data_IF_070522666866
#
_entry.id   IF_070522666866
#
_cell.length_a   1.000
_cell.length_b   1.000
_cell.length_c   1.000
_cell.angle_alpha   90.00
_cell.angle_beta   90.00
_cell.angle_gamma   90.00
#
_symmetry.space_group_name_H-M   'P 1'
#
loop_
_entity.id
_entity.type
_entity.pdbx_description
1 polymer ?
2 non-polymer ?
3 non-polymer ?
4 non-polymer ?
5 water ?
#
# COMPACT_ATOMS: atom_id res chain seq x y z
N UNK A 1 8.88 -41.19 -23.27
CA UNK A 1 7.81 -40.83 -22.33
C UNK A 1 8.41 -40.48 -20.98
N UNK A 2 7.62 -39.87 -20.08
CA UNK A 2 6.22 -39.47 -20.19
C UNK A 2 6.01 -38.09 -20.81
N UNK A 3 4.76 -37.75 -21.10
CA UNK A 3 4.46 -36.51 -21.80
C UNK A 3 3.15 -35.84 -21.36
N UNK A 4 3.26 -34.65 -20.76
CA UNK A 4 2.07 -33.91 -20.37
C UNK A 4 1.28 -33.48 -21.59
N UNK A 5 0.04 -33.94 -21.69
CA UNK A 5 -0.81 -33.69 -22.85
C UNK A 5 -1.98 -32.74 -22.58
N UNK A 6 -2.17 -32.39 -21.31
CA UNK A 6 -3.20 -31.41 -20.92
C UNK A 6 -2.77 -30.64 -19.68
N UNK A 7 -2.85 -29.32 -19.77
CA UNK A 7 -2.57 -28.44 -18.65
C UNK A 7 -3.00 -27.04 -19.05
N UNK A 8 -4.30 -26.80 -18.95
CA UNK A 8 -4.92 -25.56 -19.44
C UNK A 8 -4.75 -24.38 -18.46
N UNK A 9 -4.54 -23.19 -19.01
CA UNK A 9 -4.69 -21.99 -18.20
C UNK A 9 -6.11 -21.97 -17.68
N UNK A 10 -6.31 -21.32 -16.54
CA UNK A 10 -7.65 -21.16 -16.02
C UNK A 10 -7.84 -19.72 -15.55
N UNK A 11 -9.07 -19.26 -15.65
CA UNK A 11 -9.46 -18.00 -15.07
C UNK A 11 -10.57 -18.24 -14.07
N UNK A 12 -10.38 -17.78 -12.85
CA UNK A 12 -11.43 -17.90 -11.84
C UNK A 12 -11.72 -16.53 -11.23
N UNK A 13 -12.58 -16.48 -10.22
CA UNK A 13 -12.92 -15.23 -9.57
C UNK A 13 -12.77 -15.34 -8.06
N UNK A 14 -12.41 -14.23 -7.42
CA UNK A 14 -12.23 -14.21 -5.99
C UNK A 14 -13.45 -14.82 -5.26
N UNK A 15 -13.18 -15.70 -4.28
CA UNK A 15 -14.23 -16.40 -3.54
C UNK A 15 -14.88 -17.58 -4.26
N UNK A 16 -14.55 -17.75 -5.53
CA UNK A 16 -15.03 -18.90 -6.28
C UNK A 16 -14.18 -20.16 -6.07
N UNK A 17 -14.28 -21.06 -7.06
CA UNK A 17 -13.60 -22.34 -7.01
C UNK A 17 -13.03 -22.67 -8.38
N UNK A 18 -11.86 -23.28 -8.38
CA UNK A 18 -11.27 -23.68 -9.63
C UNK A 18 -10.65 -25.07 -9.46
N UNK A 19 -10.59 -25.81 -10.55
CA UNK A 19 -9.92 -27.11 -10.54
C UNK A 19 -8.87 -27.11 -11.62
N UNK A 20 -7.62 -27.34 -11.24
CA UNK A 20 -6.57 -27.44 -12.22
C UNK A 20 -6.35 -28.91 -12.55
N UNK A 21 -6.35 -29.25 -13.83
CA UNK A 21 -6.11 -30.63 -14.25
C UNK A 21 -4.82 -30.80 -15.04
N UNK A 22 -4.07 -31.84 -14.71
CA UNK A 22 -2.90 -32.23 -15.50
C UNK A 22 -2.97 -33.69 -15.93
N UNK A 23 -2.91 -33.93 -17.23
CA UNK A 23 -2.88 -35.29 -17.78
C UNK A 23 -1.55 -35.58 -18.48
N UNK A 24 -0.98 -36.76 -18.20
CA UNK A 24 0.25 -37.19 -18.86
C UNK A 24 0.16 -38.60 -19.44
N UNK A 25 0.59 -38.74 -20.70
CA UNK A 25 0.80 -40.05 -21.30
C UNK A 25 2.17 -40.57 -20.88
N UNK A 26 2.42 -41.84 -21.16
CA UNK A 26 3.72 -42.42 -20.87
C UNK A 26 3.68 -43.82 -20.32
N UNK A 27 4.82 -44.50 -20.44
CA UNK A 27 5.00 -45.86 -19.93
C UNK A 27 6.34 -45.98 -19.23
N UNK A 28 6.32 -46.40 -17.95
CA UNK A 28 5.07 -46.71 -17.23
C UNK A 28 4.22 -45.45 -17.05
N UNK A 29 2.93 -45.61 -16.77
CA UNK A 29 2.07 -44.47 -16.46
C UNK A 29 2.67 -43.64 -15.33
N UNK A 30 2.96 -42.35 -15.62
CA UNK A 30 3.74 -41.47 -14.74
C UNK A 30 2.98 -40.94 -13.53
N UNK A 31 3.72 -40.71 -12.45
CA UNK A 31 3.18 -40.07 -11.26
C UNK A 31 3.16 -38.56 -11.47
N UNK A 32 2.09 -37.90 -11.04
CA UNK A 32 1.95 -36.47 -11.21
C UNK A 32 2.02 -35.72 -9.91
N UNK A 33 2.87 -34.70 -9.89
CA UNK A 33 3.00 -33.83 -8.72
C UNK A 33 2.71 -32.36 -9.08
N UNK A 34 2.03 -31.64 -8.19
CA UNK A 34 1.76 -30.22 -8.39
C UNK A 34 2.72 -29.33 -7.59
N UNK A 35 3.18 -28.25 -8.21
CA UNK A 35 4.03 -27.30 -7.51
C UNK A 35 3.51 -25.89 -7.69
N UNK A 36 3.33 -25.16 -6.60
CA UNK A 36 2.97 -23.76 -6.70
C UNK A 36 4.23 -22.92 -6.81
N UNK A 37 4.39 -22.25 -7.96
CA UNK A 37 5.65 -21.60 -8.32
C UNK A 37 6.11 -20.49 -7.36
N UNK A 38 5.19 -19.65 -6.91
CA UNK A 38 5.57 -18.48 -6.13
C UNK A 38 6.36 -18.84 -4.87
N UNK A 39 6.07 -19.99 -4.28
CA UNK A 39 6.76 -20.37 -3.06
C UNK A 39 7.37 -21.78 -3.10
N UNK A 40 7.31 -22.44 -4.25
CA UNK A 40 7.82 -23.79 -4.39
C UNK A 40 7.07 -24.88 -3.61
N UNK A 41 5.87 -24.56 -3.15
CA UNK A 41 5.10 -25.48 -2.32
C UNK A 41 4.53 -26.64 -3.13
N UNK A 42 4.57 -27.83 -2.55
CA UNK A 42 4.18 -29.04 -3.27
C UNK A 42 2.84 -29.59 -2.80
N UNK A 43 2.04 -30.05 -3.75
CA UNK A 43 0.78 -30.71 -3.45
C UNK A 43 0.78 -32.14 -3.99
N UNK A 44 0.40 -33.07 -3.14
CA UNK A 44 0.13 -34.44 -3.57
C UNK A 44 -1.13 -34.98 -2.91
N UNK A 45 -1.75 -35.98 -3.54
CA UNK A 45 -2.96 -36.57 -3.02
C UNK A 45 -2.79 -36.97 -1.56
N UNK A 46 -3.81 -36.70 -0.75
CA UNK A 46 -3.75 -37.02 0.66
C UNK A 46 -3.06 -35.94 1.49
N UNK A 47 -1.82 -35.65 1.14
CA UNK A 47 -1.12 -34.49 1.68
C UNK A 47 -2.18 -33.40 1.91
N UNK A 48 -2.55 -33.17 3.17
CA UNK A 48 -3.73 -32.36 3.52
C UNK A 48 -3.66 -30.90 3.03
N UNK A 49 -4.22 -30.00 3.84
CA UNK A 49 -4.03 -28.58 3.64
C UNK A 49 -4.11 -27.91 5.00
N UNK A 50 -3.43 -26.78 5.13
CA UNK A 50 -3.45 -26.02 6.37
C UNK A 50 -4.75 -25.23 6.48
N UNK A 51 -4.99 -24.32 5.55
CA UNK A 51 -6.23 -23.55 5.56
C UNK A 51 -7.39 -24.36 4.98
N UNK A 52 -7.07 -25.57 4.49
CA UNK A 52 -8.07 -26.50 3.97
C UNK A 52 -8.57 -26.21 2.56
N UNK A 53 -8.29 -25.01 2.06
CA UNK A 53 -8.79 -24.58 0.76
C UNK A 53 -8.30 -25.42 -0.42
N UNK A 54 -7.16 -26.06 -0.27
CA UNK A 54 -6.49 -26.67 -1.40
C UNK A 54 -6.26 -28.17 -1.25
N UNK A 55 -6.88 -28.96 -2.11
CA UNK A 55 -6.54 -30.37 -2.17
C UNK A 55 -6.26 -30.92 -3.57
N UNK A 56 -5.47 -31.98 -3.61
CA UNK A 56 -5.08 -32.69 -4.83
C UNK A 56 -5.71 -34.08 -4.90
N UNK A 57 -6.21 -34.45 -6.07
CA UNK A 57 -6.78 -35.80 -6.24
C UNK A 57 -6.22 -36.49 -7.48
N UNK A 58 -5.92 -37.78 -7.32
CA UNK A 58 -5.31 -38.57 -8.38
C UNK A 58 -3.80 -38.42 -8.38
N UNK A 59 -3.10 -39.48 -8.75
CA UNK A 59 -1.63 -39.46 -8.70
C UNK A 59 -0.93 -39.89 -9.97
N UNK A 60 -1.59 -40.76 -10.74
CA UNK A 60 -0.96 -41.34 -11.93
C UNK A 60 -1.81 -41.05 -13.15
N UNK A 61 -1.17 -40.52 -14.19
CA UNK A 61 -1.85 -40.22 -15.43
C UNK A 61 -2.64 -38.93 -15.42
N UNK A 62 -3.44 -38.74 -14.38
CA UNK A 62 -4.21 -37.51 -14.25
C UNK A 62 -4.35 -37.10 -12.79
N UNK A 63 -4.27 -35.78 -12.56
CA UNK A 63 -4.34 -35.24 -11.22
C UNK A 63 -5.09 -33.91 -11.26
N UNK A 64 -5.90 -33.67 -10.23
CA UNK A 64 -6.66 -32.44 -10.09
C UNK A 64 -6.20 -31.66 -8.87
N UNK A 65 -5.89 -30.38 -9.06
CA UNK A 65 -5.68 -29.49 -7.94
C UNK A 65 -6.95 -28.65 -7.77
N UNK A 66 -7.62 -28.82 -6.65
CA UNK A 66 -8.86 -28.10 -6.33
C UNK A 66 -8.55 -26.97 -5.35
N UNK A 67 -8.95 -25.75 -5.70
CA UNK A 67 -8.87 -24.62 -4.77
C UNK A 67 -10.27 -24.05 -4.57
N UNK A 68 -10.73 -24.09 -3.33
CA UNK A 68 -12.00 -23.43 -3.00
C UNK A 68 -11.73 -22.10 -2.29
N UNK A 69 -12.75 -21.23 -2.26
CA UNK A 69 -12.61 -19.89 -1.67
C UNK A 69 -11.37 -19.18 -2.20
N UNK A 70 -11.28 -19.02 -3.51
CA UNK A 70 -10.11 -18.46 -4.15
C UNK A 70 -9.70 -17.10 -3.58
N UNK A 71 -8.43 -16.95 -3.23
CA UNK A 71 -7.87 -15.68 -2.80
C UNK A 71 -7.06 -15.06 -3.93
N UNK A 72 -6.84 -13.75 -3.88
CA UNK A 72 -6.03 -13.11 -4.91
C UNK A 72 -4.63 -13.69 -4.89
N UNK A 73 -4.14 -14.00 -3.70
CA UNK A 73 -2.82 -14.59 -3.53
C UNK A 73 -2.62 -15.92 -4.27
N UNK A 74 -3.72 -16.57 -4.69
CA UNK A 74 -3.63 -17.85 -5.40
C UNK A 74 -3.26 -17.65 -6.85
N UNK A 75 -3.09 -16.39 -7.22
CA UNK A 75 -2.82 -16.01 -8.60
C UNK A 75 -1.41 -16.43 -9.00
N UNK A 76 -1.21 -16.74 -10.28
CA UNK A 76 0.13 -16.98 -10.78
C UNK A 76 0.36 -18.34 -11.41
N UNK A 77 1.62 -18.76 -11.43
CA UNK A 77 2.01 -19.99 -12.10
C UNK A 77 1.90 -21.24 -11.21
N UNK A 78 1.37 -22.31 -11.77
CA UNK A 78 1.42 -23.61 -11.13
C UNK A 78 2.08 -24.60 -12.07
N UNK A 79 2.95 -25.44 -11.50
CA UNK A 79 3.69 -26.40 -12.31
C UNK A 79 3.17 -27.83 -12.14
N UNK A 80 3.12 -28.54 -13.25
CA UNK A 80 2.81 -29.95 -13.22
C UNK A 80 4.05 -30.77 -13.56
N UNK A 81 4.38 -31.70 -12.69
CA UNK A 81 5.50 -32.59 -12.94
C UNK A 81 5.05 -34.04 -13.17
N UNK A 82 5.29 -34.54 -14.38
CA UNK A 82 5.01 -35.91 -14.72
C UNK A 82 6.30 -36.72 -14.72
N UNK A 83 6.33 -37.79 -13.95
CA UNK A 83 7.53 -38.60 -13.82
C UNK A 83 7.21 -40.08 -13.79
N UNK A 84 7.83 -40.82 -14.70
CA UNK A 84 7.91 -42.27 -14.57
C UNK A 84 9.36 -42.61 -14.22
N UNK A 85 9.74 -43.87 -14.34
CA UNK A 85 11.12 -44.25 -14.04
C UNK A 85 12.07 -43.81 -15.15
N UNK A 86 11.50 -43.39 -16.28
CA UNK A 86 12.29 -43.26 -17.51
C UNK A 86 12.75 -41.87 -18.02
N UNK A 87 12.07 -40.76 -17.71
CA UNK A 87 10.85 -40.69 -16.93
C UNK A 87 10.67 -39.31 -16.30
N UNK A 88 10.61 -38.26 -17.10
CA UNK A 88 10.48 -36.91 -16.57
C UNK A 88 10.01 -35.82 -17.53
N UNK A 89 9.10 -34.97 -17.06
CA UNK A 89 8.56 -33.86 -17.87
C UNK A 89 7.75 -32.88 -17.02
N UNK A 90 7.94 -31.60 -17.26
CA UNK A 90 7.23 -30.58 -16.51
C UNK A 90 6.59 -29.55 -17.44
N UNK A 91 5.47 -28.99 -17.00
CA UNK A 91 4.81 -27.91 -17.74
C UNK A 91 4.08 -26.96 -16.80
N UNK A 92 3.96 -25.71 -17.23
CA UNK A 92 3.37 -24.67 -16.42
C UNK A 92 2.02 -24.26 -16.95
N UNK A 93 1.16 -23.77 -16.06
CA UNK A 93 -0.02 -23.03 -16.49
C UNK A 93 -0.17 -21.82 -15.57
N UNK A 94 -1.05 -20.90 -15.94
CA UNK A 94 -1.25 -19.71 -15.13
C UNK A 94 -2.69 -19.60 -14.69
N UNK A 95 -2.87 -19.31 -13.41
CA UNK A 95 -4.19 -19.10 -12.85
C UNK A 95 -4.48 -17.60 -12.80
N UNK A 96 -5.45 -17.17 -13.59
CA UNK A 96 -5.81 -15.77 -13.67
C UNK A 96 -7.04 -15.53 -12.80
N UNK A 97 -6.88 -14.69 -11.78
CA UNK A 97 -7.98 -14.44 -10.85
C UNK A 97 -8.63 -13.08 -11.01
N UNK A 98 -9.91 -13.07 -11.33
CA UNK A 98 -10.66 -11.82 -11.48
C UNK A 98 -11.44 -11.47 -10.21
N UNK A 99 -11.72 -10.19 -10.05
CA UNK A 99 -12.34 -9.69 -8.83
C UNK A 99 -12.85 -8.27 -8.97
N UNK A 100 -13.89 -7.94 -8.20
CA UNK A 100 -14.40 -6.58 -8.11
C UNK A 100 -13.26 -5.65 -7.69
N UNK A 101 -13.25 -4.43 -8.22
CA UNK A 101 -12.16 -3.49 -7.91
C UNK A 101 -11.97 -3.35 -6.41
N UNK A 102 -10.71 -3.23 -6.01
CA UNK A 102 -10.35 -3.00 -4.62
C UNK A 102 -9.61 -1.68 -4.49
N UNK A 103 -9.89 -0.95 -3.42
CA UNK A 103 -9.27 0.35 -3.21
C UNK A 103 -8.05 0.20 -2.37
N UNK A 104 -6.94 0.75 -2.84
CA UNK A 104 -5.66 0.50 -2.21
C UNK A 104 -4.87 1.76 -1.95
N UNK A 105 -5.54 2.85 -1.66
CA UNK A 105 -4.84 4.08 -1.31
C UNK A 105 -4.31 4.00 0.11
N UNK A 106 -3.13 4.56 0.35
CA UNK A 106 -2.57 4.63 1.72
C UNK A 106 -3.34 5.61 2.58
N UNK A 107 -3.98 6.57 1.93
CA UNK A 107 -4.62 7.67 2.62
C UNK A 107 -6.03 7.89 2.09
N UNK A 108 -7.00 8.01 2.98
CA UNK A 108 -8.35 8.36 2.55
C UNK A 108 -8.84 9.66 3.20
N UNK A 109 -8.09 10.17 4.15
CA UNK A 109 -8.42 11.43 4.80
C UNK A 109 -7.37 12.45 4.42
N UNK A 110 -7.81 13.56 3.85
CA UNK A 110 -6.93 14.65 3.46
C UNK A 110 -7.20 15.94 4.24
N UNK A 111 -6.19 16.78 4.37
CA UNK A 111 -6.28 18.00 5.15
C UNK A 111 -5.81 19.17 4.31
N UNK A 112 -6.50 20.31 4.39
CA UNK A 112 -6.09 21.49 3.66
C UNK A 112 -6.57 22.75 4.33
N UNK A 113 -5.87 23.85 4.07
CA UNK A 113 -6.39 25.15 4.42
C UNK A 113 -7.40 25.56 3.38
N UNK A 114 -8.21 26.54 3.76
CA UNK A 114 -8.97 27.34 2.83
C UNK A 114 -8.00 27.95 1.83
N UNK A 115 -8.37 27.97 0.56
CA UNK A 115 -7.60 28.71 -0.41
C UNK A 115 -6.35 28.04 -0.94
N UNK A 116 -6.20 26.75 -0.67
CA UNK A 116 -5.02 26.01 -1.15
C UNK A 116 -5.47 24.93 -2.08
N UNK A 117 -4.58 24.51 -2.99
CA UNK A 117 -4.90 23.41 -3.89
C UNK A 117 -4.60 22.12 -3.18
N UNK A 118 -5.12 21.02 -3.69
CA UNK A 118 -4.88 19.71 -3.10
C UNK A 118 -5.31 18.62 -4.06
N UNK A 119 -4.47 17.62 -4.25
CA UNK A 119 -4.88 16.47 -5.04
C UNK A 119 -5.28 15.31 -4.14
N UNK A 120 -6.41 14.71 -4.46
CA UNK A 120 -6.87 13.53 -3.76
C UNK A 120 -6.77 12.32 -4.66
N UNK A 121 -6.00 11.35 -4.21
CA UNK A 121 -5.64 10.23 -5.05
C UNK A 121 -6.47 8.98 -4.77
N UNK A 122 -7.22 8.53 -5.77
CA UNK A 122 -7.98 7.28 -5.63
C UNK A 122 -7.28 6.16 -6.37
N UNK A 123 -6.79 5.17 -5.64
CA UNK A 123 -5.97 4.11 -6.23
C UNK A 123 -6.67 2.77 -6.22
N UNK A 124 -6.82 2.19 -7.41
CA UNK A 124 -7.65 1.02 -7.57
C UNK A 124 -6.89 -0.11 -8.21
N UNK A 125 -6.98 -1.29 -7.61
CA UNK A 125 -6.53 -2.49 -8.30
C UNK A 125 -7.73 -3.36 -8.60
N UNK A 126 -7.85 -3.77 -9.86
CA UNK A 126 -8.95 -4.58 -10.30
C UNK A 126 -8.52 -5.44 -11.48
N UNK A 127 -9.17 -6.58 -11.62
CA UNK A 127 -8.98 -7.42 -12.78
C UNK A 127 -10.33 -7.98 -13.19
N UNK A 128 -10.79 -7.59 -14.38
CA UNK A 128 -10.14 -6.70 -15.35
C UNK A 128 -10.13 -5.26 -14.87
N UNK A 129 -9.33 -4.40 -15.54
CA UNK A 129 -9.22 -2.95 -15.33
C UNK A 129 -10.58 -2.26 -15.17
N UNK A 130 -10.71 -1.44 -14.14
CA UNK A 130 -12.00 -0.82 -13.84
C UNK A 130 -12.13 0.55 -14.47
N UNK A 131 -13.37 1.03 -14.59
CA UNK A 131 -13.57 2.44 -14.84
C UNK A 131 -13.76 3.11 -13.49
N UNK A 132 -12.98 4.16 -13.26
CA UNK A 132 -12.97 4.91 -12.01
C UNK A 132 -13.67 6.26 -12.19
N UNK A 133 -14.53 6.62 -11.25
CA UNK A 133 -15.06 7.97 -11.23
C UNK A 133 -15.02 8.58 -9.84
N UNK A 134 -14.92 9.91 -9.81
CA UNK A 134 -15.14 10.66 -8.59
C UNK A 134 -16.56 11.21 -8.59
N UNK A 135 -17.19 11.23 -7.42
CA UNK A 135 -18.51 11.80 -7.26
C UNK A 135 -18.62 12.52 -5.93
N UNK A 136 -19.54 13.48 -5.88
CA UNK A 136 -19.90 14.17 -4.65
C UNK A 136 -21.41 14.09 -4.58
N UNK A 137 -21.90 13.36 -3.59
CA UNK A 137 -23.29 12.93 -3.58
C UNK A 137 -23.55 12.01 -4.77
N UNK A 138 -24.43 12.44 -5.65
CA UNK A 138 -24.82 11.66 -6.82
C UNK A 138 -24.22 12.25 -8.08
N UNK A 139 -23.58 13.41 -7.92
CA UNK A 139 -23.02 14.16 -9.02
C UNK A 139 -21.61 13.69 -9.38
N UNK A 140 -21.45 13.27 -10.63
CA UNK A 140 -20.12 12.94 -11.14
C UNK A 140 -19.27 14.18 -11.33
N UNK A 141 -17.98 14.08 -11.01
CA UNK A 141 -17.10 15.25 -11.04
C UNK A 141 -16.13 15.12 -12.19
N UNK A 142 -15.71 16.25 -12.78
CA UNK A 142 -16.12 17.61 -12.37
C UNK A 142 -17.53 17.94 -12.85
N UNK A 143 -18.27 18.71 -12.07
CA UNK A 143 -19.57 19.20 -12.50
C UNK A 143 -19.41 20.32 -13.52
N UNK A 144 -20.48 20.57 -14.27
CA UNK A 144 -20.46 21.62 -15.29
C UNK A 144 -20.40 23.02 -14.68
N UNK A 145 -20.97 23.21 -13.50
CA UNK A 145 -20.93 24.54 -12.90
C UNK A 145 -19.76 24.83 -11.94
N UNK A 146 -18.67 24.09 -12.08
CA UNK A 146 -17.47 24.38 -11.29
C UNK A 146 -16.29 24.81 -12.15
N UNK A 147 -15.39 25.56 -11.55
CA UNK A 147 -14.17 26.00 -12.20
C UNK A 147 -12.91 25.65 -11.40
N UNK A 148 -13.04 24.76 -10.41
CA UNK A 148 -11.90 24.49 -9.54
C UNK A 148 -11.62 22.99 -9.38
N UNK A 149 -12.31 22.17 -10.16
CA UNK A 149 -12.12 20.74 -10.08
C UNK A 149 -11.67 20.14 -11.42
N UNK A 150 -10.67 19.27 -11.36
CA UNK A 150 -10.24 18.49 -12.52
C UNK A 150 -9.88 17.06 -12.10
N UNK A 151 -10.03 16.13 -13.02
CA UNK A 151 -9.58 14.77 -12.77
C UNK A 151 -8.41 14.39 -13.69
N UNK A 152 -7.60 13.47 -13.22
CA UNK A 152 -6.46 12.99 -13.97
C UNK A 152 -6.38 11.49 -13.79
N UNK A 153 -6.50 10.76 -14.90
CA UNK A 153 -6.59 9.31 -14.86
C UNK A 153 -5.31 8.63 -15.36
N UNK A 154 -4.87 7.59 -14.65
CA UNK A 154 -3.70 6.81 -15.07
C UNK A 154 -3.80 5.32 -14.68
N UNK A 155 -4.77 4.63 -15.26
CA UNK A 155 -4.84 3.18 -15.17
C UNK A 155 -5.33 2.61 -13.86
N UNK A 156 -4.51 2.73 -12.82
CA UNK A 156 -4.88 2.24 -11.49
C UNK A 156 -5.15 3.41 -10.54
N UNK A 157 -5.08 4.62 -11.07
CA UNK A 157 -5.13 5.81 -10.25
C UNK A 157 -5.96 6.92 -10.89
N UNK A 158 -6.91 7.47 -10.14
CA UNK A 158 -7.56 8.70 -10.59
C UNK A 158 -7.46 9.84 -9.57
N UNK A 159 -6.82 10.93 -9.98
CA UNK A 159 -6.58 12.05 -9.10
C UNK A 159 -7.68 13.06 -9.24
N UNK A 160 -8.16 13.56 -8.11
CA UNK A 160 -9.14 14.63 -8.10
C UNK A 160 -8.42 15.90 -7.67
N UNK A 161 -8.28 16.86 -8.56
CA UNK A 161 -7.62 18.11 -8.20
C UNK A 161 -8.63 19.17 -7.77
N UNK A 162 -8.44 19.71 -6.58
CA UNK A 162 -9.27 20.81 -6.09
C UNK A 162 -8.36 22.01 -5.90
N UNK A 163 -8.55 23.04 -6.73
CA UNK A 163 -7.61 24.14 -6.81
C UNK A 163 -8.28 25.45 -7.20
N UNK A 164 -8.42 26.38 -6.24
CA UNK A 164 -8.12 26.15 -4.83
C UNK A 164 -9.39 25.70 -4.10
N UNK A 165 -9.28 25.32 -2.83
CA UNK A 165 -10.45 24.91 -2.07
C UNK A 165 -11.22 26.13 -1.60
N UNK A 166 -12.54 26.02 -1.59
CA UNK A 166 -13.42 26.91 -0.84
C UNK A 166 -14.13 26.04 0.18
N UNK A 167 -14.85 26.65 1.12
CA UNK A 167 -15.38 25.90 2.23
C UNK A 167 -16.29 24.74 1.84
N UNK A 168 -17.14 24.95 0.84
CA UNK A 168 -18.07 23.91 0.40
C UNK A 168 -17.36 22.71 -0.25
N UNK A 169 -16.06 22.85 -0.53
CA UNK A 169 -15.27 21.74 -1.07
C UNK A 169 -14.90 20.70 -0.02
N UNK A 170 -15.03 21.06 1.24
CA UNK A 170 -14.75 20.14 2.33
C UNK A 170 -15.95 19.24 2.58
N UNK A 171 -15.67 18.02 3.04
CA UNK A 171 -16.71 17.04 3.24
C UNK A 171 -16.33 15.70 2.68
N UNK A 172 -17.33 14.96 2.21
CA UNK A 172 -17.15 13.59 1.75
C UNK A 172 -17.11 13.52 0.22
N UNK A 173 -16.18 12.72 -0.29
CA UNK A 173 -16.12 12.40 -1.70
C UNK A 173 -16.22 10.90 -1.87
N UNK A 174 -16.71 10.48 -3.03
CA UNK A 174 -17.03 9.09 -3.27
C UNK A 174 -16.31 8.67 -4.54
N UNK A 175 -15.32 7.79 -4.42
CA UNK A 175 -14.64 7.24 -5.59
C UNK A 175 -15.23 5.88 -5.98
N UNK A 176 -15.76 5.77 -7.19
CA UNK A 176 -16.38 4.51 -7.62
C UNK A 176 -15.56 3.81 -8.68
N UNK A 177 -15.53 2.49 -8.61
CA UNK A 177 -14.79 1.67 -9.56
C UNK A 177 -15.65 0.51 -9.98
N UNK A 178 -15.64 0.22 -11.27
CA UNK A 178 -16.53 -0.80 -11.79
C UNK A 178 -15.87 -1.64 -12.89
N UNK A 179 -16.00 -2.96 -12.76
CA UNK A 179 -15.70 -3.88 -13.86
C UNK A 179 -16.84 -4.89 -13.98
N UNK A 180 -16.72 -5.84 -14.90
CA UNK A 180 -17.83 -6.77 -15.11
C UNK A 180 -18.12 -7.64 -13.88
N UNK A 181 -17.20 -7.71 -12.92
CA UNK A 181 -17.46 -8.42 -11.68
C UNK A 181 -18.35 -7.64 -10.70
N UNK A 182 -18.26 -6.32 -10.71
CA UNK A 182 -19.07 -5.52 -9.80
C UNK A 182 -18.64 -4.06 -9.69
N UNK A 183 -19.45 -3.28 -8.99
CA UNK A 183 -19.09 -1.90 -8.69
C UNK A 183 -18.79 -1.75 -7.21
N UNK A 184 -17.69 -1.08 -6.91
CA UNK A 184 -17.30 -0.84 -5.53
C UNK A 184 -16.95 0.62 -5.40
N UNK A 185 -17.04 1.13 -4.18
CA UNK A 185 -16.73 2.52 -3.94
C UNK A 185 -15.97 2.66 -2.64
N UNK A 186 -15.35 3.82 -2.49
CA UNK A 186 -14.57 4.15 -1.31
C UNK A 186 -14.77 5.63 -1.05
N UNK A 187 -15.16 5.98 0.17
CA UNK A 187 -15.31 7.39 0.49
C UNK A 187 -14.00 8.01 0.93
N UNK A 188 -13.79 9.27 0.54
CA UNK A 188 -12.62 10.03 0.96
C UNK A 188 -13.06 11.29 1.69
N UNK A 189 -12.25 11.75 2.62
CA UNK A 189 -12.58 12.92 3.42
C UNK A 189 -11.58 14.04 3.16
N UNK A 190 -12.10 15.23 2.89
CA UNK A 190 -11.28 16.42 2.85
C UNK A 190 -11.70 17.30 4.03
N UNK A 191 -10.82 17.44 5.01
CA UNK A 191 -11.13 18.22 6.21
C UNK A 191 -10.38 19.54 6.25
N UNK A 192 -11.04 20.58 6.74
CA UNK A 192 -10.47 21.91 6.88
C UNK A 192 -9.50 21.91 8.06
N UNK A 193 -8.23 22.20 7.78
CA UNK A 193 -7.17 22.04 8.77
C UNK A 193 -6.57 23.38 9.25
N UNK A 194 -5.78 23.33 10.31
CA UNK A 194 -5.12 24.54 10.82
C UNK A 194 -3.61 24.33 11.01
N UNK A 195 -3.19 23.77 12.15
CA UNK A 195 -1.76 23.57 12.40
C UNK A 195 -1.25 22.41 11.56
N UNK A 196 0.07 22.33 11.37
CA UNK A 196 0.63 21.20 10.63
C UNK A 196 0.44 19.88 11.37
N UNK A 197 0.53 18.79 10.64
CA UNK A 197 0.59 17.48 11.24
C UNK A 197 2.00 17.26 11.85
N UNK A 198 2.17 16.15 12.56
CA UNK A 198 3.46 15.81 13.15
C UNK A 198 4.51 15.41 12.12
N UNK A 199 5.73 15.94 12.24
CA UNK A 199 6.88 15.49 11.46
C UNK A 199 7.21 14.07 11.89
N UNK A 200 7.97 13.34 11.09
CA UNK A 200 8.24 11.96 11.45
C UNK A 200 9.55 11.51 10.86
N UNK A 201 9.94 10.28 11.22
CA UNK A 201 11.17 9.69 10.75
C UNK A 201 12.40 10.47 11.15
N UNK A 202 12.40 11.01 12.36
CA UNK A 202 13.55 11.78 12.80
C UNK A 202 14.74 10.90 13.18
N UNK A 203 15.90 11.25 12.65
CA UNK A 203 17.12 10.50 12.83
C UNK A 203 18.26 11.45 13.16
N UNK A 204 19.27 10.97 13.87
CA UNK A 204 20.52 11.71 13.99
C UNK A 204 21.45 11.19 12.90
N UNK A 205 21.89 12.07 12.01
CA UNK A 205 22.68 11.63 10.85
C UNK A 205 24.14 12.06 10.92
N UNK A 206 24.44 12.95 11.86
CA UNK A 206 25.82 13.31 12.16
C UNK A 206 25.93 13.52 13.66
N UNK A 207 27.04 13.10 14.25
CA UNK A 207 27.12 13.00 15.70
C UNK A 207 28.54 13.06 16.24
N UNK A 208 28.81 14.07 17.05
CA UNK A 208 30.11 14.19 17.69
C UNK A 208 29.98 14.26 19.22
N UNK A 209 30.93 14.94 19.86
CA UNK A 209 30.96 15.10 21.30
C UNK A 209 30.04 16.22 21.71
N UNK A 210 29.97 17.25 20.88
CA UNK A 210 29.22 18.45 21.25
C UNK A 210 28.17 18.86 20.23
N UNK A 211 28.04 18.09 19.16
CA UNK A 211 27.11 18.48 18.11
C UNK A 211 26.43 17.28 17.53
N UNK A 212 25.30 17.53 16.88
CA UNK A 212 24.59 16.48 16.17
C UNK A 212 23.75 17.10 15.07
N UNK A 213 23.46 16.34 14.03
CA UNK A 213 22.60 16.83 12.98
C UNK A 213 21.39 15.95 12.97
N UNK A 214 20.23 16.56 13.18
CA UNK A 214 18.99 15.80 13.15
C UNK A 214 18.31 16.03 11.82
N UNK A 215 17.69 14.97 11.31
CA UNK A 215 17.02 15.01 10.02
C UNK A 215 15.66 14.37 10.18
N UNK A 216 14.66 14.89 9.49
CA UNK A 216 13.31 14.37 9.63
C UNK A 216 12.50 14.54 8.34
N UNK A 217 11.33 13.93 8.28
CA UNK A 217 10.43 14.10 7.15
C UNK A 217 9.32 15.09 7.48
N UNK A 218 9.02 15.97 6.53
CA UNK A 218 7.93 16.90 6.69
C UNK A 218 6.61 16.14 6.71
N UNK A 219 5.65 16.62 7.50
CA UNK A 219 4.33 15.98 7.38
C UNK A 219 3.80 16.32 6.01
N UNK A 220 3.30 15.31 5.29
CA UNK A 220 2.81 15.53 3.93
C UNK A 220 1.30 15.78 3.91
N UNK A 221 0.94 17.06 3.83
CA UNK A 221 -0.46 17.43 3.63
C UNK A 221 -0.80 17.46 2.15
N UNK A 222 0.15 17.03 1.32
CA UNK A 222 -0.04 17.04 -0.12
C UNK A 222 -0.25 18.47 -0.61
N UNK A 223 0.19 19.43 0.19
CA UNK A 223 0.17 20.83 -0.21
C UNK A 223 -1.02 21.60 0.34
N UNK A 224 -1.84 20.93 1.14
CA UNK A 224 -3.02 21.55 1.71
C UNK A 224 -2.70 22.47 2.87
N UNK A 225 -1.68 22.07 3.64
CA UNK A 225 -1.33 22.71 4.90
C UNK A 225 0.10 23.23 4.89
N UNK A 226 0.27 24.55 4.99
CA UNK A 226 1.63 25.12 4.95
C UNK A 226 2.49 24.84 6.20
N UNK A 227 3.80 24.71 5.98
CA UNK A 227 4.76 24.71 7.07
C UNK A 227 5.59 25.96 6.96
N UNK A 228 5.67 26.75 8.02
CA UNK A 228 6.62 27.86 8.04
C UNK A 228 8.01 27.42 8.48
N UNK A 229 8.10 26.85 9.67
CA UNK A 229 9.36 26.35 10.21
C UNK A 229 9.14 25.15 11.14
N UNK A 230 10.24 24.56 11.59
CA UNK A 230 10.16 23.49 12.58
C UNK A 230 10.72 23.94 13.93
N UNK A 231 10.15 23.44 15.02
CA UNK A 231 10.72 23.64 16.36
C UNK A 231 11.36 22.33 16.73
N UNK A 232 12.67 22.36 16.98
CA UNK A 232 13.36 21.18 17.48
C UNK A 232 13.60 21.37 18.98
N UNK A 233 13.07 20.45 19.79
CA UNK A 233 13.24 20.46 21.24
C UNK A 233 14.25 19.40 21.63
N UNK A 234 15.28 19.80 22.37
CA UNK A 234 16.25 18.83 22.85
C UNK A 234 16.40 18.91 24.38
N UNK A 235 16.62 17.77 25.02
CA UNK A 235 16.63 17.70 26.49
C UNK A 235 17.47 16.55 26.96
N UNK A 236 18.31 16.80 27.96
CA UNK A 236 19.08 15.72 28.56
C UNK A 236 18.11 14.92 29.44
N UNK A 237 18.23 13.59 29.42
CA UNK A 237 17.17 12.73 29.95
C UNK A 237 16.86 12.86 31.44
N UNK A 238 17.76 13.46 32.21
CA UNK A 238 17.50 13.64 33.63
C UNK A 238 17.33 15.12 33.91
N UNK A 239 17.17 15.91 32.86
CA UNK A 239 16.98 17.35 32.99
C UNK A 239 15.54 17.71 32.67
N UNK A 240 15.15 18.92 33.05
CA UNK A 240 13.75 19.33 33.02
C UNK A 240 13.48 20.30 31.89
N UNK A 241 14.50 21.07 31.52
CA UNK A 241 14.33 22.13 30.55
C UNK A 241 14.60 21.71 29.13
N UNK A 242 13.56 21.82 28.30
CA UNK A 242 13.69 21.63 26.86
C UNK A 242 14.39 22.84 26.27
N UNK A 243 15.48 22.61 25.56
CA UNK A 243 16.12 23.66 24.82
C UNK A 243 15.53 23.64 23.40
N UNK A 244 15.15 24.83 22.91
CA UNK A 244 14.47 24.95 21.63
C UNK A 244 15.37 25.53 20.56
N UNK A 245 15.42 24.87 19.42
CA UNK A 245 16.14 25.36 18.24
C UNK A 245 15.17 25.42 17.04
N UNK A 246 14.99 26.61 16.47
CA UNK A 246 14.15 26.77 15.29
C UNK A 246 14.93 26.39 14.05
N UNK A 247 14.30 25.70 13.11
CA UNK A 247 14.91 25.48 11.81
C UNK A 247 14.96 26.75 10.95
N UNK A 248 15.84 26.74 9.98
CA UNK A 248 15.84 27.77 8.93
C UNK A 248 14.69 27.47 7.97
N UNK A 249 13.57 28.18 8.15
CA UNK A 249 12.41 27.97 7.30
C UNK A 249 12.01 26.51 7.21
N UNK A 250 11.70 26.03 6.01
CA UNK A 250 11.19 24.67 5.83
C UNK A 250 12.27 23.61 5.68
N UNK A 251 13.52 23.94 6.04
CA UNK A 251 14.59 22.95 6.08
C UNK A 251 14.26 21.82 7.06
N UNK A 252 14.50 20.57 6.64
CA UNK A 252 14.20 19.43 7.50
C UNK A 252 15.46 18.77 8.06
N UNK A 253 16.51 19.56 8.16
CA UNK A 253 17.70 19.21 8.91
C UNK A 253 18.00 20.40 9.80
N UNK A 254 18.47 20.10 11.01
CA UNK A 254 18.91 21.13 11.93
C UNK A 254 20.14 20.65 12.69
N UNK A 255 21.12 21.53 12.81
CA UNK A 255 22.34 21.21 13.52
C UNK A 255 22.21 21.63 14.98
N UNK A 256 22.50 20.69 15.88
CA UNK A 256 22.46 20.96 17.31
C UNK A 256 23.87 21.18 17.86
N UNK A 257 24.05 22.32 18.50
CA UNK A 257 25.33 22.69 19.07
C UNK A 257 25.34 22.75 20.58
N UNK A 258 26.54 22.80 21.14
CA UNK A 258 26.77 22.96 22.58
C UNK A 258 26.20 21.83 23.38
N UNK A 259 26.54 20.61 23.00
CA UNK A 259 26.11 19.43 23.72
C UNK A 259 27.27 18.94 24.59
N UNK A 260 26.96 18.25 25.68
CA UNK A 260 27.97 17.59 26.49
C UNK A 260 28.37 16.29 25.84
N UNK A 261 29.64 15.94 25.96
CA UNK A 261 30.13 14.63 25.50
C UNK A 261 29.54 13.50 26.33
N UNK A 262 29.43 12.31 25.75
CA UNK A 262 28.87 11.14 26.45
C UNK A 262 27.58 11.40 27.21
N UNK A 263 26.64 12.09 26.57
CA UNK A 263 25.42 12.48 27.23
C UNK A 263 24.21 12.03 26.41
N UNK A 264 23.18 11.56 27.12
CA UNK A 264 21.97 11.04 26.51
C UNK A 264 20.87 12.11 26.43
N UNK A 265 20.43 12.37 25.20
CA UNK A 265 19.46 13.42 24.90
C UNK A 265 18.15 12.87 24.27
N UNK A 266 17.04 13.53 24.61
CA UNK A 266 15.76 13.29 23.97
C UNK A 266 15.62 14.39 22.97
N UNK A 267 15.07 14.05 21.81
CA UNK A 267 14.84 15.06 20.78
C UNK A 267 13.42 14.85 20.21
N UNK A 268 12.70 15.95 20.02
CA UNK A 268 11.39 15.90 19.36
C UNK A 268 11.23 17.10 18.45
N UNK A 269 10.44 16.94 17.40
CA UNK A 269 10.24 17.99 16.40
C UNK A 269 8.76 18.28 16.16
N UNK A 270 8.40 19.55 16.06
CA UNK A 270 7.06 19.93 15.65
C UNK A 270 7.11 20.95 14.52
N UNK A 271 6.13 20.89 13.64
CA UNK A 271 5.99 21.90 12.59
C UNK A 271 5.10 23.06 13.04
N UNK A 272 5.37 24.23 12.49
CA UNK A 272 4.69 25.45 12.88
C UNK A 272 4.25 26.19 11.64
N UNK A 273 3.01 26.66 11.61
CA UNK A 273 2.59 27.63 10.61
C UNK A 273 1.82 28.76 11.24
N UNK A 274 1.15 29.56 10.40
CA UNK A 274 0.42 30.74 10.86
C UNK A 274 -0.70 30.48 11.84
N UNK A 275 -1.27 29.29 11.83
CA UNK A 275 -2.35 28.97 12.76
C UNK A 275 -1.80 28.39 14.06
N UNK A 276 -0.52 28.08 14.09
CA UNK A 276 0.09 27.52 15.29
C UNK A 276 1.05 26.36 15.13
N UNK A 277 1.25 25.61 16.21
CA UNK A 277 2.18 24.50 16.20
C UNK A 277 1.42 23.16 16.33
N UNK A 278 1.79 22.19 15.50
CA UNK A 278 1.18 20.87 15.52
C UNK A 278 1.83 19.97 16.56
N UNK A 279 1.43 18.70 16.55
CA UNK A 279 1.98 17.70 17.45
C UNK A 279 3.49 17.51 17.27
N UNK A 280 4.12 17.01 18.32
CA UNK A 280 5.52 16.64 18.23
C UNK A 280 5.63 15.26 17.63
N UNK A 281 6.74 15.01 16.97
CA UNK A 281 7.09 13.68 16.54
C UNK A 281 7.29 12.82 17.77
N UNK A 282 7.21 11.52 17.61
CA UNK A 282 7.61 10.61 18.68
C UNK A 282 9.03 10.99 19.11
N UNK A 283 9.26 11.06 20.44
CA UNK A 283 10.58 11.33 21.00
C UNK A 283 11.61 10.27 20.59
N UNK A 284 12.80 10.72 20.20
CA UNK A 284 13.92 9.83 19.86
C UNK A 284 15.10 10.09 20.82
N UNK A 285 15.88 9.05 21.07
CA UNK A 285 16.99 9.14 22.01
C UNK A 285 18.31 9.01 21.29
N UNK A 286 19.22 9.95 21.52
CA UNK A 286 20.59 9.76 21.05
C UNK A 286 21.59 10.03 22.15
N UNK A 287 22.83 9.64 21.91
CA UNK A 287 23.90 9.83 22.88
C UNK A 287 25.15 10.34 22.19
N UNK A 288 25.58 11.55 22.56
CA UNK A 288 26.81 12.08 22.01
C UNK A 288 28.03 11.18 22.26
N UNK A 289 29.05 11.36 21.44
CA UNK A 289 30.31 10.66 21.59
C UNK A 289 30.99 11.08 22.90
N UNK A 290 31.74 10.15 23.51
CA UNK A 290 32.60 10.48 24.67
C UNK A 290 33.85 11.19 24.19
N UNK A 291 34.53 11.91 25.07
CA UNK A 291 35.80 12.55 24.71
C UNK A 291 36.87 11.54 24.28
X LIG B 1 -1.37 -19.57 -20.60
X LIG B 1 -1.26 -19.65 -22.12
X LIG B 1 0.12 -19.15 -22.55
X LIG B 1 0.34 -17.74 -21.99
X LIG B 1 0.10 -17.69 -20.49
X LIG B 1 0.15 -16.22 -20.05
X LIG B 1 -1.10 -22.10 -22.07
X LIG B 1 -2.03 -23.28 -22.15
X LIG B 1 -1.52 -20.98 -22.66
X LIG B 1 0.19 -19.14 -23.95
X LIG B 1 1.65 -17.32 -22.27
X LIG B 1 -1.14 -18.25 -20.12
X LIG B 1 -0.33 -16.10 -18.73
X LIG B 1 -0.02 -22.19 -21.48
X LIG C 1 -2.41 17.33 -9.10
X LIG C 1 -1.23 18.27 -8.91
X LIG C 1 -0.87 18.89 -10.26
X LIG C 1 -0.66 17.81 -11.31
X LIG C 1 -1.86 16.86 -11.30
X LIG C 1 -1.77 15.77 -12.38
X LIG C 1 -1.38 19.36 -6.71
X LIG C 1 -2.45 20.00 -5.87
X LIG C 1 -1.63 19.34 -8.01
X LIG C 1 0.26 19.74 -10.19
X LIG C 1 -0.58 18.47 -12.54
X LIG C 1 -2.06 16.32 -10.02
X LIG C 1 -0.62 14.97 -12.19
X LIG C 1 -0.37 18.91 -6.18
X LIG D 1 -20.70 6.07 -4.11
X LIG D 1 -21.85 5.86 -3.13
X LIG D 1 -22.57 4.54 -3.37
X LIG D 1 -23.00 4.48 -4.83
X LIG D 1 -21.80 4.72 -5.73
X LIG D 1 -22.22 4.70 -7.19
X LIG D 1 -21.93 6.82 -0.91
X LIG D 1 -21.90 6.47 0.55
X LIG D 1 -21.38 5.94 -1.75
X LIG D 1 -23.68 4.42 -2.49
X LIG D 1 -23.56 3.22 -5.15
X LIG D 1 -21.22 5.97 -5.43
X LIG D 1 -23.02 5.82 -7.42
X LIG D 1 -22.39 7.88 -1.28
X LIG E 1 -3.86 17.36 10.95
X LIG E 1 -2.99 17.98 9.93
X LIG E 1 -3.32 19.46 9.80
X LIG E 1 -3.89 19.92 11.08
X LIG E 1 -3.41 19.32 12.33
X LIG E 1 -3.57 17.81 12.33
X LIG E 1 -5.20 20.54 11.12
X LIG E 1 -5.74 20.53 12.54
X LIG E 1 -7.14 20.42 12.46
X LIG E 1 -3.84 15.89 10.90
X LIG E 1 -2.88 15.37 11.96
X LIG E 1 -2.91 13.57 12.09
X LIG E 1 -2.80 12.95 10.76
X LIG E 1 -1.79 13.14 12.92
X LIG E 1 -4.19 13.18 12.73
X LIG F 1 -16.83 26.82 -5.35
X LIG F 1 -17.21 25.44 -5.85
X LIG F 1 -17.14 26.92 -3.88
X LIG F 1 -15.33 27.05 -5.60
X LIG F 1 -17.67 27.86 -6.06
X LIG G 1 -20.60 16.13 3.75
X LIG G 1 -21.63 15.01 3.83
X LIG G 1 -21.24 17.48 4.00
X LIG G 1 -19.57 15.94 4.85
X LIG G 1 -19.95 16.09 2.38
X LIG H 1 -18.18 20.26 -5.06
X LIG H 1 -17.13 19.53 -4.22
X LIG H 1 -19.16 20.99 -4.13
X LIG H 1 -17.50 21.25 -5.98
X LIG H 1 -18.94 19.29 -5.95
#
# INVERSE_FOLDING_TARGET
QPHIIQLKNETTYENGQVTLVCDAEGEPIPEITWKRAVDGFTFTEGDKSLDGRIEVKGQHGSSSLHIKDVKLSDSGRYDCEAASRIGGHQKSMYLDIEYAPKFISNQTIYYSWEGNPINISCDVKSNPPASIHWRRDKLVLPAKNTTNLKTYSTGRKMILEIAPTSDNDFGRYNCTATNHIGTRFQEYILALADVPSSPYGVKIIELSQTTAKVSFNKPDSHGGVPIHHYQVDVKEVASEIWKIVRSHGVQTMVVLNNLEPNTTYEIRVAAVNGKGQGDYSKIEIFQTLPV
NAG C1 C2 C3 C4 C5 C6 C7 C8 N2 O3 O4 O5 O6 O7
NAG C1 C2 C3 C4 C5 C6 C7 C8 N2 O3 O4 O5 O6 O7
NAG C1 C2 C3 C4 C5 C6 C7 C8 N2 O3 O4 O5 O6 O7
EPE N1 C2 C3 N4 C5 C6 C7 C8 O8 C9 C10 S O1S O2S O3S
PO4 P O1 O2 O3 O4
PO4 P O1 O2 O3 O4
PO4 P O1 O2 O3 O4
#
